data_IF_407587874285
#
_entry.id   IF_407587874285
#
_cell.length_a   1.000
_cell.length_b   1.000
_cell.length_c   1.000
_cell.angle_alpha   90.00
_cell.angle_beta   90.00
_cell.angle_gamma   90.00
#
_symmetry.space_group_name_H-M   'P 1'
#
loop_
_entity.id
_entity.type
_entity.pdbx_description
1 polymer ?
#
# COMPACT_ATOMS: atom_id res chain seq x y z
N UNK A 1 63.35 -51.48 -10.33
CA UNK A 1 62.37 -50.44 -10.44
C UNK A 1 61.34 -50.64 -9.72
N UNK A 2 61.43 -49.42 -8.72
CA UNK A 2 60.55 -49.17 -7.56
C UNK A 2 59.31 -48.64 -7.96
N UNK A 3 58.26 -49.52 -7.66
CA UNK A 3 56.69 -49.05 -7.37
C UNK A 3 56.42 -48.46 -5.92
N UNK A 4 55.93 -47.01 -6.78
CA UNK A 4 55.62 -45.83 -5.32
C UNK A 4 54.03 -45.93 -5.07
N UNK A 5 53.68 -46.04 -3.82
CA UNK A 5 52.14 -46.47 -3.63
C UNK A 5 51.90 -44.72 -3.11
N UNK A 6 50.97 -44.62 -3.64
CA UNK A 6 49.95 -43.46 -3.04
C UNK A 6 49.60 -43.37 -1.91
N UNK A 7 49.67 -42.89 -0.79
CA UNK A 7 49.03 -42.38 -0.02
C UNK A 7 48.08 -41.24 0.53
N UNK A 8 46.59 -42.12 0.03
CA UNK A 8 45.67 -40.75 0.01
C UNK A 8 45.31 -40.43 1.84
N UNK A 9 45.75 -39.49 1.89
CA UNK A 9 45.83 -38.32 3.26
C UNK A 9 44.30 -38.12 3.78
N UNK A 10 44.06 -38.48 4.57
CA UNK A 10 42.17 -38.49 5.35
C UNK A 10 41.93 -37.29 5.73
N UNK A 11 42.71 -36.20 5.41
CA UNK A 11 42.76 -34.13 5.61
C UNK A 11 41.63 -34.21 4.13
N UNK A 12 42.28 -34.87 2.89
CA UNK A 12 40.82 -34.34 2.12
C UNK A 12 39.59 -34.80 2.43
N UNK A 13 39.02 -35.69 2.86
CA UNK A 13 37.59 -35.63 3.52
C UNK A 13 37.13 -34.92 4.29
N UNK A 14 37.56 -34.41 5.09
CA UNK A 14 37.43 -33.75 6.46
C UNK A 14 37.05 -32.18 6.10
N UNK A 15 37.99 -31.85 4.83
CA UNK A 15 37.54 -29.91 4.15
C UNK A 15 36.30 -30.29 3.19
N UNK A 16 35.88 -31.20 2.80
CA UNK A 16 34.69 -31.17 1.48
C UNK A 16 33.56 -31.32 2.74
N UNK A 17 33.58 -31.89 3.81
CA UNK A 17 32.00 -32.12 4.78
C UNK A 17 32.28 -30.46 5.34
N UNK A 18 33.09 -29.67 6.12
CA UNK A 18 33.01 -28.46 6.32
C UNK A 18 32.50 -27.51 4.99
N UNK A 19 32.98 -27.33 4.08
CA UNK A 19 32.42 -26.87 3.06
C UNK A 19 30.71 -27.08 3.04
N UNK A 20 30.21 -28.26 2.99
CA UNK A 20 29.06 -29.37 2.95
C UNK A 20 28.14 -28.16 3.78
N UNK A 21 28.89 -28.18 4.78
CA UNK A 21 27.70 -27.35 6.21
C UNK A 21 27.77 -26.23 5.61
N UNK A 22 28.71 -25.15 5.37
CA UNK A 22 28.78 -23.40 4.76
C UNK A 22 27.24 -23.76 3.99
N UNK A 23 27.63 -24.27 2.72
CA UNK A 23 26.53 -24.39 2.05
C UNK A 23 25.34 -24.89 2.40
N UNK A 24 25.38 -25.35 3.39
CA UNK A 24 23.53 -25.51 3.86
C UNK A 24 23.25 -24.54 4.80
N UNK A 25 23.95 -23.86 5.72
CA UNK A 25 24.24 -22.80 6.46
C UNK A 25 23.40 -22.02 6.03
N UNK A 26 23.68 -21.19 4.84
CA UNK A 26 23.31 -20.06 3.66
C UNK A 26 22.18 -20.30 3.23
N UNK A 27 21.79 -21.95 2.98
CA UNK A 27 19.97 -21.65 2.41
C UNK A 27 19.62 -21.76 3.44
N UNK A 28 19.64 -21.80 4.94
CA UNK A 28 18.43 -21.67 5.98
C UNK A 28 17.97 -20.43 6.30
N UNK A 29 18.95 -19.56 6.38
CA UNK A 29 18.42 -18.01 6.68
C UNK A 29 17.26 -17.12 5.59
N UNK A 30 17.13 -17.90 4.40
CA UNK A 30 16.54 -17.47 3.23
C UNK A 30 15.14 -17.99 3.82
N UNK A 31 14.78 -18.68 4.69
CA UNK A 31 13.52 -19.28 4.56
C UNK A 31 12.71 -18.62 5.85
N UNK A 32 13.45 -17.18 6.33
CA UNK A 32 12.52 -16.73 7.30
C UNK A 32 11.99 -15.27 6.43
N UNK A 33 11.89 -14.99 5.37
CA UNK A 33 11.62 -13.48 4.58
C UNK A 33 10.13 -13.98 4.25
N UNK A 34 10.28 -14.94 3.62
CA UNK A 34 8.38 -15.34 2.82
C UNK A 34 7.50 -16.18 3.26
N UNK A 35 6.99 -15.45 4.90
CA UNK A 35 5.88 -16.19 5.05
C UNK A 35 5.08 -15.38 5.89
N UNK A 36 4.64 -14.19 5.27
CA UNK A 36 3.54 -13.63 5.47
C UNK A 36 2.50 -13.80 3.87
N UNK A 37 1.73 -14.85 4.22
CA UNK A 37 0.83 -15.23 3.67
C UNK A 37 0.08 -13.88 3.34
N UNK A 38 -0.61 -13.52 1.89
CA UNK A 38 -1.48 -12.05 1.66
C UNK A 38 -2.85 -12.77 2.52
N UNK A 39 -2.85 -12.25 3.68
CA UNK A 39 -4.26 -11.66 4.14
C UNK A 39 -4.19 -10.61 2.80
N UNK A 40 -4.92 -10.36 1.96
CA UNK A 40 -6.31 -10.88 1.70
C UNK A 40 -6.24 -10.91 0.28
N UNK A 41 -7.64 -11.61 0.36
CA UNK A 41 -8.14 -12.06 -1.30
C UNK A 41 -9.11 -11.40 -1.73
N UNK A 42 -8.73 -10.19 -2.31
CA UNK A 42 -9.52 -8.97 -3.24
C UNK A 42 -9.01 -7.76 -2.53
N UNK A 43 -8.19 -6.90 -2.02
CA UNK A 43 -7.17 -5.99 -2.10
C UNK A 43 -6.03 -5.86 -3.38
N UNK A 44 -5.89 -5.51 -4.43
CA UNK A 44 -5.32 -5.48 -5.19
C UNK A 44 -4.04 -4.77 -4.83
N UNK A 45 -3.69 -4.59 -3.76
CA UNK A 45 -2.57 -3.49 -3.26
C UNK A 45 -2.62 -2.32 -3.88
N UNK A 46 -2.68 -1.33 -3.21
CA UNK A 46 -2.88 0.03 -3.43
C UNK A 46 -1.65 0.57 -3.44
N UNK A 47 -1.61 2.03 -4.37
CA UNK A 47 -0.43 2.80 -3.99
C UNK A 47 0.00 2.97 -3.24
N UNK A 48 -0.44 2.80 -2.05
CA UNK A 48 -0.34 3.78 -0.46
C UNK A 48 0.19 2.23 0.39
N UNK A 49 0.25 0.92 -0.08
CA UNK A 49 0.37 -0.42 1.01
C UNK A 49 -0.94 -1.04 1.09
N UNK A 50 -1.12 -2.04 1.80
CA UNK A 50 -2.35 -2.95 2.36
C UNK A 50 -3.44 -1.83 2.82
N UNK A 51 -4.40 -2.07 2.91
CA UNK A 51 -5.43 -1.70 3.49
C UNK A 51 -6.81 -2.28 4.12
N UNK A 52 -7.12 -2.07 4.97
CA UNK A 52 -8.15 -3.15 6.17
C UNK A 52 -9.69 -3.34 5.15
N UNK A 53 -9.67 -2.61 3.44
CA UNK A 53 -10.82 -2.03 3.21
C UNK A 53 -11.29 -3.69 2.93
N UNK A 54 -10.99 -4.81 2.22
CA UNK A 54 -11.60 -5.56 1.23
C UNK A 54 -11.41 -5.01 -0.29
N UNK A 55 -12.12 -6.21 -0.87
CA UNK A 55 -12.52 -5.89 -2.37
C UNK A 55 -14.35 -4.83 -2.81
N UNK A 56 -14.42 -4.23 -1.57
CA UNK A 56 -15.93 -3.66 -2.07
C UNK A 56 -15.82 -2.44 -2.75
N UNK A 57 -16.76 -2.38 -3.24
CA UNK A 57 -17.49 -1.09 -4.23
C UNK A 57 -17.66 0.17 -3.43
N UNK A 58 -16.97 1.19 -3.57
CA UNK A 58 -16.95 2.49 -3.01
C UNK A 58 -17.78 3.33 -3.66
N UNK A 59 -18.24 3.91 -2.92
CA UNK A 59 -19.12 5.45 -3.14
C UNK A 59 -19.01 6.65 -2.08
N UNK A 60 -19.47 7.79 -2.69
CA UNK A 60 -19.20 9.28 -1.78
C UNK A 60 -20.24 9.17 -0.93
N UNK A 61 -22.14 9.07 -0.59
CA UNK A 61 -22.62 8.63 0.60
C UNK A 61 -21.77 7.83 1.56
N UNK A 62 -21.86 6.54 1.48
CA UNK A 62 -21.56 5.73 2.46
C UNK A 62 -20.31 5.80 2.90
N UNK A 63 -19.10 5.99 1.89
CA UNK A 63 -17.44 5.41 2.51
C UNK A 63 -16.92 6.68 2.33
N UNK A 64 -17.06 7.66 1.66
CA UNK A 64 -16.43 8.32 1.89
C UNK A 64 -16.59 10.07 2.39
N UNK A 65 -18.29 10.45 2.20
CA UNK A 65 -18.81 11.68 3.32
C UNK A 65 -18.15 11.70 4.78
N UNK A 66 -18.32 10.38 5.08
CA UNK A 66 -17.50 10.28 6.97
C UNK A 66 -16.19 10.70 7.17
N UNK A 67 -15.56 10.49 6.03
CA UNK A 67 -14.19 11.03 5.85
C UNK A 67 -13.81 12.19 5.58
N UNK A 68 -14.68 13.01 5.06
CA UNK A 68 -14.61 14.45 4.54
C UNK A 68 -15.28 15.21 5.30
N UNK A 69 -16.33 14.65 5.69
CA UNK A 69 -17.12 15.88 6.70
C UNK A 69 -16.15 15.59 8.46
N UNK A 70 -15.56 14.41 8.77
CA UNK A 70 -14.43 14.50 9.98
C UNK A 70 -13.24 15.27 9.74
N UNK A 71 -12.77 15.27 8.54
CA UNK A 71 -11.31 15.40 8.71
C UNK A 71 -11.20 17.02 7.78
N UNK A 72 -12.20 17.30 6.79
CA UNK A 72 -11.79 18.50 5.45
C UNK A 72 -12.85 19.34 5.98
N UNK A 73 -14.36 19.34 6.98
CA UNK A 73 -15.24 20.19 6.24
C UNK A 73 -14.93 21.24 7.43
N UNK A 74 -14.16 21.09 8.73
CA UNK A 74 -13.73 22.34 9.57
C UNK A 74 -13.13 23.90 8.42
N UNK A 75 -12.30 23.39 7.35
CA UNK A 75 -11.73 24.20 6.74
C UNK A 75 -12.34 24.47 5.06
N UNK A 76 -13.35 23.22 4.34
CA UNK A 76 -13.64 23.06 3.17
C UNK A 76 -15.14 23.15 3.43
N UNK A 77 -15.69 23.40 4.58
CA UNK A 77 -17.35 22.83 4.80
C UNK A 77 -18.10 24.68 4.65
N UNK A 78 -17.18 25.99 4.48
CA UNK A 78 -17.73 26.87 5.08
C UNK A 78 -18.15 27.81 3.68
N UNK A 79 -18.52 29.00 3.74
CA UNK A 79 -18.88 30.15 2.79
C UNK A 79 -17.64 30.38 1.89
N UNK A 80 -16.64 30.55 2.91
CA UNK A 80 -14.93 30.60 2.41
C UNK A 80 -14.79 29.49 2.52
N UNK A 81 -14.56 28.60 1.37
CA UNK A 81 -13.67 27.01 1.76
C UNK A 81 -12.21 27.46 1.48
N UNK A 82 -11.11 27.22 2.19
CA UNK A 82 -9.80 27.30 2.07
C UNK A 82 -9.78 27.05 0.74
N UNK A 83 -9.08 27.43 0.20
CA UNK A 83 -8.32 27.41 -1.31
C UNK A 83 -9.51 27.36 -2.32
N UNK A 84 -10.75 27.94 -2.18
CA UNK A 84 -11.79 27.73 -2.62
C UNK A 84 -11.96 26.51 -3.37
N UNK A 85 -11.94 25.06 -2.81
CA UNK A 85 -12.14 24.29 -2.66
C UNK A 85 -13.19 23.57 -1.32
N UNK A 86 -14.71 23.00 -2.07
CA UNK A 86 -15.63 22.78 -1.06
C UNK A 86 -15.75 21.29 -0.49
N UNK A 87 -15.89 20.89 0.45
CA UNK A 87 -16.42 19.30 0.59
C UNK A 87 -17.73 19.48 1.24
N UNK A 88 -18.55 20.32 0.90
CA UNK A 88 -19.74 20.43 1.72
C UNK A 88 -20.81 19.49 1.01
N UNK A 89 -20.63 19.01 -0.02
CA UNK A 89 -21.64 18.76 -0.72
C UNK A 89 -20.53 17.84 -2.04
N UNK A 90 -21.06 16.31 -2.62
CA UNK A 90 -20.59 15.86 -3.75
C UNK A 90 -20.59 16.54 -4.65
N UNK A 91 -21.53 17.42 -4.95
CA UNK A 91 -20.63 18.15 -6.46
C UNK A 91 -19.73 19.28 -5.90
N UNK A 92 -19.99 19.82 -5.04
CA UNK A 92 -18.53 20.76 -4.73
C UNK A 92 -17.40 19.61 -4.48
N UNK A 93 -17.48 18.49 -4.16
CA UNK A 93 -16.43 17.26 -4.13
C UNK A 93 -15.71 17.26 -5.84
N UNK A 94 -16.99 16.86 -6.70
CA UNK A 94 -16.57 16.30 -7.79
C UNK A 94 -16.47 17.53 -8.43
N UNK A 95 -16.17 18.87 -8.10
CA UNK A 95 -16.21 19.98 -9.10
C UNK A 95 -14.69 20.08 -9.43
N UNK A 96 -14.50 20.39 -10.79
CA UNK A 96 -13.20 20.30 -11.36
C UNK A 96 -12.57 18.87 -11.14
N UNK A 97 -13.02 17.83 -10.79
CA UNK A 97 -12.23 16.69 -10.67
C UNK A 97 -12.59 16.01 -11.85
N UNK A 98 -11.86 14.99 -12.37
CA UNK A 98 -12.22 14.10 -13.70
C UNK A 98 -12.12 12.68 -12.89
N UNK A 99 -13.50 12.03 -12.82
CA UNK A 99 -13.28 10.74 -11.99
C UNK A 99 -12.06 9.61 -13.35
N UNK A 100 -11.63 8.80 -12.30
CA UNK A 100 -11.07 8.15 -13.01
C UNK A 100 -9.32 8.42 -13.71
N UNK A 101 -9.36 9.96 -12.92
CA UNK A 101 -8.15 10.75 -13.46
C UNK A 101 -7.12 10.48 -11.83
N UNK A 102 -6.20 9.71 -11.57
CA UNK A 102 -5.20 9.47 -10.48
C UNK A 102 -4.57 11.20 -9.58
N UNK A 103 -3.76 12.22 -11.18
CA UNK A 103 -3.89 13.07 -11.03
C UNK A 103 -4.91 14.67 -10.42
N UNK A 104 -5.72 14.01 -10.07
CA UNK A 104 -7.10 15.30 -9.58
C UNK A 104 -6.41 15.60 -8.21
N UNK A 105 -7.09 16.89 -7.94
CA UNK A 105 -5.87 17.52 -6.92
C UNK A 105 -6.80 16.85 -5.66
N UNK A 106 -7.56 15.87 -5.55
CA UNK A 106 -8.75 15.73 -4.24
C UNK A 106 -7.60 13.91 -4.08
N UNK A 107 -7.39 13.73 -4.92
CA UNK A 107 -6.10 12.35 -5.14
C UNK A 107 -4.99 13.03 -4.37
N UNK A 108 -4.41 13.79 -5.26
CA UNK A 108 -2.51 13.95 -4.88
C UNK A 108 -2.69 15.29 -3.88
N UNK A 109 -3.62 15.63 -3.25
CA UNK A 109 -3.60 16.27 -1.86
C UNK A 109 -3.25 15.11 -0.89
N UNK A 110 -4.54 14.27 -0.99
CA UNK A 110 -4.53 13.18 0.23
C UNK A 110 -3.88 12.06 0.34
N UNK A 111 -2.91 11.59 -1.01
CA UNK A 111 -1.95 10.78 -0.75
C UNK A 111 -0.55 11.06 -0.07
N UNK A 112 -0.09 9.58 0.21
CA UNK A 112 0.83 10.46 1.20
C UNK A 112 2.11 11.44 0.69
N UNK A 113 2.61 11.91 1.22
CA UNK A 113 3.39 13.48 0.83
C UNK A 113 2.36 14.81 0.24
N UNK A 114 1.54 14.18 0.34
CA UNK A 114 0.42 15.00 -0.21
C UNK A 114 -0.17 16.71 0.86
N UNK A 115 -0.58 17.61 0.32
CA UNK A 115 -0.39 18.94 1.04
C UNK A 115 -1.29 18.66 2.20
N UNK A 116 -2.67 18.06 1.97
CA UNK A 116 -3.86 17.17 3.14
C UNK A 116 -3.99 16.10 3.20
N UNK A 117 -2.59 15.30 3.03
CA UNK A 117 -2.66 13.90 3.82
C UNK A 117 -2.13 13.93 5.50
N UNK A 118 -1.83 14.96 6.09
CA UNK A 118 -1.46 15.32 7.48
C UNK A 118 -2.59 15.44 8.40
N UNK A 119 -3.83 15.81 7.57
CA UNK A 119 -5.04 16.35 8.22
C UNK A 119 -5.85 15.22 8.05
N UNK A 120 -5.31 13.97 7.59
CA UNK A 120 -6.69 12.54 7.91
C UNK A 120 -6.77 12.08 8.85
N UNK A 121 -7.75 11.70 9.87
CA UNK A 121 -7.17 11.12 11.08
C UNK A 121 -7.30 9.99 11.36
N UNK A 122 -7.28 8.91 12.48
CA UNK A 122 -6.80 7.79 12.22
C UNK A 122 -6.17 7.13 11.21
N UNK A 123 -6.55 5.95 10.96
CA UNK A 123 -5.76 5.12 9.68
C UNK A 123 -5.70 6.02 8.46
N UNK A 124 -4.64 7.13 8.20
CA UNK A 124 -4.72 7.80 7.42
C UNK A 124 -4.48 7.05 5.88
N UNK A 125 -3.78 5.29 6.16
CA UNK A 125 -3.27 5.08 4.42
C UNK A 125 -4.72 4.73 4.21
N UNK A 126 -5.31 4.14 5.13
CA UNK A 126 -6.55 3.79 4.50
C UNK A 126 -7.61 4.92 3.93
N UNK A 127 -7.80 6.05 4.46
CA UNK A 127 -8.83 6.93 4.19
C UNK A 127 -8.24 7.37 2.64
N UNK A 128 -6.72 7.62 2.52
CA UNK A 128 -6.21 7.83 1.36
C UNK A 128 -6.64 6.87 -0.01
N UNK A 129 -6.93 5.67 0.44
CA UNK A 129 -6.85 4.64 -0.37
C UNK A 129 -7.95 4.48 -0.80
N UNK A 130 -9.23 5.17 0.16
CA UNK A 130 -10.65 5.08 -0.15
C UNK A 130 -10.89 6.47 -1.25
N UNK A 131 -10.06 7.18 -0.58
CA UNK A 131 -10.41 8.43 -1.60
C UNK A 131 -10.04 8.04 -2.85
N UNK A 132 -9.12 7.47 -3.04
CA UNK A 132 -7.85 7.33 -4.47
C UNK A 132 -8.67 6.32 -5.32
N UNK A 133 -9.49 5.05 -4.64
CA UNK A 133 -10.00 3.85 -4.87
C UNK A 133 -11.71 4.52 -5.36
N UNK A 134 -12.36 5.46 -4.72
CA UNK A 134 -13.56 5.82 -4.96
C UNK A 134 -13.42 7.24 -6.55
N UNK A 135 -12.47 7.89 -6.29
CA UNK A 135 -12.29 8.70 -7.43
C UNK A 135 -11.91 8.15 -8.70
N UNK A 136 -10.89 6.96 -8.40
CA UNK A 136 -9.86 6.64 -9.76
C UNK A 136 -10.91 5.19 -10.31
N UNK A 137 -11.09 4.76 -9.63
CA UNK A 137 -11.38 2.98 -10.16
C UNK A 137 -12.83 2.98 -9.68
N UNK A 138 -13.79 3.71 -9.18
CA UNK A 138 -15.03 3.93 -9.09
C UNK A 138 -15.62 4.87 -9.65
N UNK A 139 -15.14 5.46 -10.46
CA UNK A 139 -15.45 6.55 -11.10
C UNK A 139 -16.27 7.70 -10.56
N UNK A 140 -15.76 8.28 -9.01
CA UNK A 140 -16.19 9.06 -8.53
C UNK A 140 -17.71 8.65 -7.94
N UNK A 141 -18.58 7.65 -8.14
CA UNK A 141 -19.75 7.19 -7.97
C UNK A 141 -20.35 8.09 -6.49
N UNK A 142 -21.94 8.07 -6.92
CA UNK A 142 -22.40 9.29 -5.47
C UNK A 142 -22.67 7.73 -4.55
N UNK A 143 -23.31 7.04 -5.28
CA UNK A 143 -24.26 5.96 -4.56
C UNK A 143 -23.94 4.52 -5.19
N UNK A 144 -23.97 3.49 -4.12
CA UNK A 144 -23.72 2.39 -4.77
C UNK A 144 -24.71 1.70 -6.06
#
# INVERSE_FOLDING_TARGET
MPVRRVHLSKDFLRTWWAWAALLAATLAVSACVQAQPATDGGDPGFPFGPSAIGAQKLAYVPDIKPILDRDCTQCHGGRESAGGYSTASYANVVAGQRPGDASGSLVVTTAPGGSMYGYLSGDRVTSATMIFRWMVYYNAAQTR
#
